data_IF_449451674207
#
_entry.id   IF_449451674207
#
_cell.length_a   1.000
_cell.length_b   1.000
_cell.length_c   1.000
_cell.angle_alpha   90.00
_cell.angle_beta   90.00
_cell.angle_gamma   90.00
#
_symmetry.space_group_name_H-M   'P 1'
#
loop_
_entity.id
_entity.type
_entity.pdbx_description
1 polymer ?
#
# COMPACT_ATOMS: atom_id res chain seq x y z
N UNK A 1 19.90 -5.82 9.01
CA UNK A 1 18.78 -5.41 8.21
C UNK A 1 17.65 -6.76 9.06
N UNK A 2 16.70 -5.85 9.52
CA UNK A 2 15.11 -6.51 10.45
C UNK A 2 14.14 -6.21 9.55
N UNK A 3 13.04 -7.23 9.40
CA UNK A 3 11.86 -7.24 9.24
C UNK A 3 11.04 -7.67 9.49
N UNK A 4 9.55 -7.01 9.64
CA UNK A 4 8.52 -7.29 10.05
C UNK A 4 7.07 -6.45 9.39
N UNK A 5 6.36 -7.22 9.54
CA UNK A 5 4.40 -6.35 9.42
C UNK A 5 3.99 -6.00 9.72
N UNK A 6 3.52 -4.64 9.60
CA UNK A 6 2.24 -4.43 10.36
C UNK A 6 0.28 -4.36 9.62
N UNK A 7 -0.47 -5.49 10.71
CA UNK A 7 -1.45 -5.37 10.19
C UNK A 7 -2.34 -4.33 10.37
N UNK A 8 -2.50 -3.00 9.38
CA UNK A 8 -3.10 -1.67 9.43
C UNK A 8 -4.55 -1.72 10.13
N UNK A 9 -5.06 -2.10 9.16
CA UNK A 9 -6.69 -2.14 9.19
C UNK A 9 -7.21 -3.85 8.21
N UNK A 10 -8.22 -4.21 8.78
CA UNK A 10 -9.02 -4.71 7.62
C UNK A 10 -10.39 -4.27 6.71
N UNK A 11 -10.31 -4.43 5.42
CA UNK A 11 -11.75 -4.24 4.81
C UNK A 11 -12.38 -5.26 4.24
N UNK A 12 -13.82 -5.15 3.46
CA UNK A 12 -14.48 -6.16 3.13
C UNK A 12 -14.62 -5.38 1.79
N UNK A 13 -14.60 -6.43 0.63
CA UNK A 13 -14.27 -6.74 -0.84
C UNK A 13 -15.02 -7.40 -1.40
N UNK A 14 -16.04 -7.45 -2.27
CA UNK A 14 -16.56 -7.78 -3.45
C UNK A 14 -15.47 -9.36 -3.67
N UNK A 15 -16.10 -10.97 -3.35
CA UNK A 15 -14.73 -11.91 -3.81
C UNK A 15 -15.13 -12.43 -5.04
N UNK A 16 -15.96 -11.80 -5.82
CA UNK A 16 -16.15 -11.88 -7.57
C UNK A 16 -15.76 -11.13 -8.23
N UNK A 17 -15.37 -10.18 -7.69
CA UNK A 17 -14.17 -9.11 -7.84
C UNK A 17 -12.36 -9.24 -7.54
N UNK A 18 -12.78 -9.74 -6.25
CA UNK A 18 -11.41 -10.32 -6.44
C UNK A 18 -10.44 -11.49 -6.72
N UNK A 19 -11.16 -12.19 -7.02
CA UNK A 19 -10.78 -14.04 -7.87
C UNK A 19 -11.45 -13.35 -9.27
N UNK A 20 -12.29 -12.21 -9.64
CA UNK A 20 -12.25 -12.54 -11.23
C UNK A 20 -13.02 -13.51 -12.22
N UNK A 21 -12.53 -14.36 -12.83
CA UNK A 21 -12.41 -15.24 -13.61
C UNK A 21 -13.40 -16.49 -13.03
N UNK A 22 -12.25 -16.67 -11.57
CA UNK A 22 -12.87 -18.21 -10.70
C UNK A 22 -13.91 -18.06 -10.08
N UNK A 23 -14.89 -19.25 -10.52
CA UNK A 23 -15.54 -18.90 -9.60
C UNK A 23 -15.99 -19.49 -8.38
N UNK A 24 -16.88 -18.65 -7.94
CA UNK A 24 -16.95 -18.74 -6.28
C UNK A 24 -17.19 -20.08 -5.84
N UNK A 25 -17.66 -21.33 -6.32
CA UNK A 25 -17.62 -22.67 -6.01
C UNK A 25 -16.13 -23.44 -6.10
N UNK A 26 -14.78 -22.55 -6.51
CA UNK A 26 -13.91 -22.83 -5.85
C UNK A 26 -12.96 -22.05 -5.15
N UNK A 27 -13.21 -20.29 -5.18
CA UNK A 27 -12.70 -19.13 -4.18
C UNK A 27 -12.57 -19.28 -2.89
N UNK A 28 -14.33 -19.95 -3.12
CA UNK A 28 -14.68 -19.93 -1.47
C UNK A 28 -14.78 -20.99 -0.34
N UNK A 29 -13.45 -21.70 -1.11
CA UNK A 29 -12.99 -22.44 -0.23
C UNK A 29 -11.88 -22.24 0.55
N UNK A 30 -11.35 -20.78 0.25
CA UNK A 30 -9.85 -20.32 0.85
C UNK A 30 -10.41 -18.90 1.39
N UNK A 31 -11.75 -18.38 0.87
CA UNK A 31 -11.73 -17.52 1.73
C UNK A 31 -13.77 -17.25 1.84
N UNK A 32 -13.69 -17.35 2.96
CA UNK A 32 -15.06 -17.27 3.61
C UNK A 32 -15.93 -15.92 3.14
N UNK A 33 -16.61 -15.88 2.24
CA UNK A 33 -17.84 -15.07 1.92
C UNK A 33 -18.95 -14.84 3.30
N UNK A 34 -19.08 -13.76 3.31
CA UNK A 34 -20.84 -13.32 4.08
C UNK A 34 -22.21 -13.62 2.79
N UNK A 35 -23.06 -12.96 3.51
CA UNK A 35 -24.48 -13.00 2.29
C UNK A 35 -24.36 -12.11 1.35
N UNK A 36 -23.37 -11.14 1.82
CA UNK A 36 -23.22 -10.33 0.38
C UNK A 36 -22.28 -10.30 -0.44
N UNK A 37 -21.49 -11.69 -0.44
CA UNK A 37 -20.49 -11.74 -1.30
C UNK A 37 -19.33 -11.41 -0.96
N UNK A 38 -19.26 -10.50 0.43
CA UNK A 38 -17.77 -10.14 0.47
C UNK A 38 -16.85 -10.63 1.53
N UNK A 39 -15.73 -10.68 0.89
CA UNK A 39 -14.51 -10.76 1.94
C UNK A 39 -13.77 -10.26 2.77
N UNK A 40 -12.93 -10.56 3.84
CA UNK A 40 -12.30 -9.81 4.75
C UNK A 40 -10.97 -9.96 3.96
N UNK A 41 -10.74 -8.59 3.46
CA UNK A 41 -9.05 -8.44 3.18
C UNK A 41 -8.52 -7.42 4.31
N UNK A 42 -7.13 -8.22 4.49
CA UNK A 42 -6.08 -7.19 5.46
C UNK A 42 -5.20 -6.38 4.88
N UNK A 43 -5.04 -5.08 5.08
CA UNK A 43 -3.94 -4.09 4.41
C UNK A 43 -3.45 -4.03 5.52
N UNK A 44 -1.84 -4.71 5.05
CA UNK A 44 -0.76 -5.04 5.89
C UNK A 44 0.13 -4.29 5.05
N UNK A 45 1.40 -3.38 5.78
CA UNK A 45 2.58 -3.12 5.42
C UNK A 45 3.57 -3.75 5.81
N UNK A 46 4.66 -3.93 4.80
CA UNK A 46 6.06 -4.17 5.11
C UNK A 46 7.04 -3.25 5.84
N UNK A 47 8.03 -3.60 6.98
CA UNK A 47 8.83 -2.70 7.28
C UNK A 47 10.31 -3.28 7.10
N UNK A 48 11.00 -2.27 6.62
CA UNK A 48 12.86 -2.58 6.56
C UNK A 48 13.45 -2.12 6.95
N UNK A 49 13.98 -2.64 7.80
CA UNK A 49 15.27 -1.78 8.68
C UNK A 49 16.84 -1.97 8.61
N UNK A 50 17.24 -1.26 7.86
CA UNK A 50 18.70 -1.82 7.64
C UNK A 50 20.05 -0.47 8.69
N UNK A 51 21.31 -0.69 7.95
CA UNK A 51 21.48 0.21 9.25
C UNK A 51 21.28 1.69 8.58
N UNK A 52 20.95 2.14 7.38
CA UNK A 52 20.86 3.90 6.96
C UNK A 52 19.44 4.20 6.78
N UNK A 53 18.39 3.04 6.52
CA UNK A 53 17.15 3.50 6.86
C UNK A 53 15.85 2.35 6.97
N UNK A 54 14.98 3.67 7.03
CA UNK A 54 13.77 3.01 7.73
C UNK A 54 13.00 3.01 6.28
N UNK A 55 12.46 1.87 5.72
CA UNK A 55 11.98 1.67 4.71
C UNK A 55 10.54 0.81 5.37
N UNK A 56 9.47 2.14 4.28
CA UNK A 56 8.04 1.26 4.74
C UNK A 56 7.73 1.02 3.59
N UNK A 57 7.10 -0.11 2.88
CA UNK A 57 6.35 -0.38 1.58
C UNK A 57 4.71 -0.67 2.63
N UNK A 58 4.43 0.04 1.33
CA UNK A 58 3.21 0.71 1.37
C UNK A 58 2.18 1.07 2.97
N UNK A 59 1.50 2.17 2.44
CA UNK A 59 1.09 3.00 4.22
C UNK A 59 -0.50 2.73 4.51
N UNK A 60 -1.44 1.26 3.72
CA UNK A 60 -2.65 1.87 3.80
C UNK A 60 -3.45 2.84 3.84
N UNK A 61 -4.69 2.82 4.16
CA UNK A 61 -6.25 3.79 3.71
C UNK A 61 -6.06 5.17 4.28
N UNK A 62 -5.41 5.30 5.62
CA UNK A 62 -5.63 6.31 6.09
C UNK A 62 -7.00 6.92 6.61
N UNK A 63 -7.10 8.14 7.15
CA UNK A 63 -7.87 8.52 8.08
C UNK A 63 -9.16 9.78 7.27
N UNK A 64 -8.41 10.18 6.35
CA UNK A 64 -8.89 11.68 5.11
C UNK A 64 -9.93 11.78 4.54
N UNK A 65 -10.79 10.13 3.96
CA UNK A 65 -11.76 9.84 3.36
C UNK A 65 -13.06 10.12 4.13
N UNK A 66 -14.00 10.61 3.99
CA UNK A 66 -15.37 10.74 4.80
C UNK A 66 -16.19 9.55 4.50
N UNK A 67 -17.11 9.90 5.78
CA UNK A 67 -17.89 8.46 5.53
C UNK A 67 -18.79 7.82 4.69
N UNK A 68 -18.70 8.80 3.91
CA UNK A 68 -19.60 8.51 2.54
C UNK A 68 -18.71 7.39 1.61
N UNK A 69 -17.91 7.73 1.50
CA UNK A 69 -16.83 6.51 0.85
C UNK A 69 -16.34 5.26 1.38
N UNK A 70 -16.05 5.50 2.81
CA UNK A 70 -15.55 4.58 3.61
C UNK A 70 -17.01 3.37 3.84
N UNK A 71 -17.91 3.94 3.88
CA UNK A 71 -19.25 2.76 4.44
C UNK A 71 -19.06 1.95 3.78
N UNK A 72 -18.68 1.92 2.23
CA UNK A 72 -18.72 0.74 1.37
C UNK A 72 -17.44 -0.58 1.91
N UNK A 73 -16.70 0.13 2.75
CA UNK A 73 -15.46 -0.89 2.45
C UNK A 73 -15.72 -1.47 3.99
N UNK A 74 -16.21 -1.09 4.36
CA UNK A 74 -16.81 -2.06 6.26
C UNK A 74 -15.39 -2.34 6.77
N UNK A 75 -14.73 -0.74 6.81
CA UNK A 75 -13.29 -1.26 7.31
C UNK A 75 -13.49 -1.62 9.09
N UNK A 76 -12.64 -2.57 9.22
CA UNK A 76 -12.51 -2.86 10.97
C UNK A 76 -10.87 -2.85 11.35
N UNK A 77 -10.97 -1.99 12.22
CA UNK A 77 -9.88 -1.71 13.10
C UNK A 77 -8.63 -2.88 13.30
N UNK A 78 -7.50 -2.67 13.20
CA UNK A 78 -6.35 -3.79 13.71
C UNK A 78 -5.16 -3.02 14.25
N UNK A 79 -4.45 -3.02 14.11
CA UNK A 79 -2.92 -2.49 14.63
C UNK A 79 -2.88 -1.25 14.59
N UNK A 80 -3.65 -0.68 13.59
CA UNK A 80 -2.87 0.57 12.96
C UNK A 80 -1.31 0.63 12.64
N UNK A 81 -1.47 1.49 11.45
CA UNK A 81 -0.38 2.06 10.94
C UNK A 81 1.15 3.13 11.97
N UNK A 82 0.77 3.37 12.63
CA UNK A 82 1.37 4.50 13.30
C UNK A 82 1.30 3.68 14.51
N UNK A 83 0.64 3.05 15.11
CA UNK A 83 0.48 2.24 16.67
C UNK A 83 1.45 0.92 16.18
N UNK A 84 1.37 0.38 15.01
CA UNK A 84 2.24 -0.58 15.14
C UNK A 84 3.93 -0.16 14.78
N UNK A 85 3.83 0.37 14.12
CA UNK A 85 5.63 1.27 14.21
C UNK A 85 6.02 1.98 15.46
N UNK A 86 5.06 2.21 16.64
CA UNK A 86 5.41 2.51 17.55
C UNK A 86 5.72 1.28 18.18
N UNK A 87 4.82 0.54 18.47
CA UNK A 87 5.28 -0.93 18.69
C UNK A 87 6.29 -1.77 18.65
N UNK A 88 7.27 -1.13 17.48
CA UNK A 88 8.47 -1.51 17.19
C UNK A 88 9.70 -0.55 17.57
N UNK A 89 8.83 0.34 18.18
CA UNK A 89 9.92 1.97 18.82
C UNK A 89 10.69 2.61 17.24
N UNK A 90 9.07 2.54 16.47
CA UNK A 90 9.86 3.79 15.35
C UNK A 90 8.65 4.43 15.14
N UNK A 91 9.39 6.00 15.39
CA UNK A 91 8.26 7.10 15.42
C UNK A 91 8.50 7.49 13.41
N UNK A 92 7.41 7.72 13.26
CA UNK A 92 6.77 8.22 11.71
C UNK A 92 7.93 9.23 11.30
N UNK A 93 8.41 10.00 12.06
CA UNK A 93 9.77 10.83 11.54
C UNK A 93 11.21 9.91 11.76
N UNK A 94 11.44 8.76 11.59
CA UNK A 94 12.46 8.10 11.58
C UNK A 94 12.15 7.54 10.45
N UNK A 95 11.25 6.89 9.76
CA UNK A 95 10.73 6.55 8.64
C UNK A 95 11.84 7.53 7.20
N UNK A 96 12.23 6.61 6.96
CA UNK A 96 13.44 7.33 5.61
C UNK A 96 12.80 7.04 4.16
N UNK A 97 12.24 6.13 3.68
CA UNK A 97 11.40 5.95 2.57
C UNK A 97 10.00 5.34 2.75
N UNK A 98 9.45 5.91 1.95
CA UNK A 98 8.32 5.27 1.74
C UNK A 98 7.75 4.60 0.47
N UNK A 99 7.64 3.48 -0.10
CA UNK A 99 7.49 2.75 -1.39
C UNK A 99 6.15 2.70 -1.58
N UNK A 100 5.60 3.12 -2.42
CA UNK A 100 4.42 2.71 -2.48
C UNK A 100 4.31 2.11 -3.90
N UNK A 101 3.95 0.64 -4.13
CA UNK A 101 3.89 -0.37 -5.13
C UNK A 101 3.21 0.16 -5.95
N UNK A 102 1.88 0.53 -5.69
CA UNK A 102 1.07 1.33 -6.50
C UNK A 102 0.27 2.28 -5.59
N UNK A 103 -0.73 2.94 -6.54
CA UNK A 103 -1.11 4.38 -5.93
C UNK A 103 -2.80 3.96 -5.86
N UNK A 104 -3.43 3.30 -5.68
CA UNK A 104 -4.69 2.87 -4.97
C UNK A 104 -4.87 2.76 -3.71
N UNK A 105 -6.12 4.25 -3.28
CA UNK A 105 -5.95 4.47 -1.86
C UNK A 105 -5.98 3.38 -0.84
N UNK A 106 -5.77 2.59 -0.86
CA UNK A 106 -5.59 1.51 0.13
C UNK A 106 -4.16 1.18 0.23
N UNK A 107 -3.64 1.65 -0.66
CA UNK A 107 -1.94 1.54 -0.38
C UNK A 107 -1.61 2.49 -0.39
N UNK A 108 -1.73 3.82 -0.21
CA UNK A 108 -1.35 5.03 -0.55
C UNK A 108 -1.70 6.00 0.62
N UNK A 109 -2.92 5.91 1.08
CA UNK A 109 -3.92 6.46 1.59
C UNK A 109 -3.23 6.95 3.16
N UNK A 110 -2.45 6.28 3.95
CA UNK A 110 -1.91 6.48 5.07
C UNK A 110 -0.47 7.61 4.97
N UNK A 111 -0.48 7.99 3.96
CA UNK A 111 1.03 8.87 3.83
C UNK A 111 0.85 10.47 4.20
N UNK A 112 -0.44 10.94 4.05
CA UNK A 112 -1.22 11.98 3.91
C UNK A 112 -2.27 12.25 5.31
N UNK A 113 -2.34 13.16 5.71
CA UNK A 113 -3.15 13.39 6.80
C UNK A 113 -3.49 14.64 6.61
N UNK A 114 -4.73 15.44 7.70
CA UNK A 114 -4.93 16.90 7.80
C UNK A 114 -5.04 17.44 8.87
N UNK A 115 -4.33 18.41 9.06
CA UNK A 115 -3.59 19.41 10.41
C UNK A 115 -5.10 19.96 11.04
N UNK A 116 -4.39 20.58 11.75
CA UNK A 116 -5.92 21.40 12.63
C UNK A 116 -6.76 22.62 11.65
N UNK A 117 -5.74 23.17 10.47
CA UNK A 117 -6.66 24.16 9.58
C UNK A 117 -6.64 23.29 8.41
N UNK A 118 -6.98 21.75 8.52
CA UNK A 118 -7.21 20.73 7.43
C UNK A 118 -6.05 20.89 5.70
N UNK A 119 -5.35 21.31 6.41
CA UNK A 119 -4.19 21.78 5.55
C UNK A 119 -3.61 20.32 5.64
N UNK A 120 -2.86 19.82 4.23
CA UNK A 120 -1.98 18.40 3.75
C UNK A 120 -1.10 18.17 4.94
N UNK A 121 -0.75 17.12 5.32
CA UNK A 121 0.03 17.16 6.23
C UNK A 121 0.77 15.63 5.90
N UNK A 122 2.13 15.63 5.69
CA UNK A 122 2.30 13.92 5.70
C UNK A 122 2.71 13.36 7.02
N UNK A 123 2.50 12.47 6.79
CA UNK A 123 2.38 11.35 7.82
C UNK A 123 3.63 11.07 8.30
N UNK A 124 4.56 10.80 7.76
CA UNK A 124 6.35 10.66 7.39
C UNK A 124 7.23 11.85 6.79
N UNK A 125 6.92 12.78 7.70
CA UNK A 125 7.85 13.91 6.93
C UNK A 125 9.09 14.11 6.68
N UNK A 126 10.32 13.45 6.99
CA UNK A 126 11.39 12.92 6.60
C UNK A 126 11.53 11.82 5.47
N UNK A 127 10.45 11.24 5.00
CA UNK A 127 10.82 10.39 4.06
C UNK A 127 10.66 10.92 2.72
N UNK A 128 11.22 10.20 1.86
CA UNK A 128 10.95 10.07 0.42
C UNK A 128 9.73 9.03 -0.09
N UNK A 129 8.86 9.88 -0.60
CA UNK A 129 7.78 8.92 -1.02
C UNK A 129 8.06 8.70 -2.74
N UNK A 130 8.59 7.23 -2.76
CA UNK A 130 8.70 6.45 -4.01
C UNK A 130 7.69 5.68 -5.00
N UNK A 131 7.24 6.34 -5.88
CA UNK A 131 6.62 5.22 -7.17
C UNK A 131 7.32 5.35 -8.51
N UNK A 132 6.51 4.97 -9.44
CA UNK A 132 7.16 4.98 -11.04
C UNK A 132 6.64 5.81 -11.19
N UNK A 133 7.63 6.56 -11.87
CA UNK A 133 6.18 7.75 -13.13
C UNK A 133 5.51 7.28 -14.18
N UNK A 134 5.67 6.13 -14.59
CA UNK A 134 4.44 5.07 -15.35
C UNK A 134 3.33 5.60 -14.05
N UNK A 135 3.29 5.08 -13.32
CA UNK A 135 2.03 4.46 -12.00
C UNK A 135 1.85 6.03 -11.62
N UNK A 136 2.67 7.35 -11.56
CA UNK A 136 2.09 8.39 -11.08
C UNK A 136 1.51 8.94 -12.52
N UNK A 137 2.10 8.78 -13.63
CA UNK A 137 0.79 9.30 -14.69
C UNK A 137 -0.40 8.89 -14.76
N UNK A 138 -0.53 7.27 -14.47
CA UNK A 138 -1.63 6.33 -14.70
C UNK A 138 -2.86 7.06 -13.62
N UNK A 139 -2.12 7.16 -12.32
CA UNK A 139 -3.45 8.02 -11.50
C UNK A 139 -3.78 9.54 -11.37
N UNK A 140 -3.01 9.78 -12.41
CA UNK A 140 -2.95 11.17 -12.54
C UNK A 140 -4.41 11.32 -13.63
N UNK A 141 -3.96 10.49 -14.62
CA UNK A 141 -4.96 10.45 -15.57
C UNK A 141 -5.49 8.55 -15.92
N UNK A 142 -6.60 8.22 -14.63
CA UNK A 142 -6.71 7.61 -14.55
C UNK A 142 -7.99 6.98 -16.38
N UNK A 143 -8.28 5.76 -16.20
CA UNK A 143 -9.12 5.66 -17.54
C UNK A 143 -10.54 5.02 -16.10
N UNK A 144 -11.58 5.22 -16.78
CA UNK A 144 -12.61 5.39 -16.24
C UNK A 144 -13.05 4.30 -14.82
N UNK A 145 -12.37 3.07 -15.03
CA UNK A 145 -12.79 1.67 -14.35
C UNK A 145 -11.86 1.99 -12.95
N UNK A 146 -10.90 2.67 -13.22
CA UNK A 146 -9.86 2.70 -12.10
C UNK A 146 -9.66 4.33 -11.09
N UNK A 147 -10.71 4.94 -11.87
CA UNK A 147 -10.46 6.53 -11.43
C UNK A 147 -10.84 6.37 -9.79
N UNK A 148 -11.93 5.92 -9.30
CA UNK A 148 -12.49 5.60 -7.39
C UNK A 148 -11.41 5.26 -6.60
N UNK A 149 -10.51 4.81 -7.56
CA UNK A 149 -9.25 3.72 -6.57
C UNK A 149 -8.10 4.89 -6.59
N UNK A 150 -8.26 5.93 -7.50
CA UNK A 150 -7.22 7.31 -7.35
C UNK A 150 -8.01 8.41 -6.65
N UNK A 151 -7.10 8.28 -5.31
CA UNK A 151 -7.68 10.25 -4.40
C UNK A 151 -6.35 11.06 -5.05
N UNK A 152 -7.04 12.09 -5.33
CA UNK A 152 -5.81 13.23 -5.33
C UNK A 152 -5.42 13.61 -4.63
N UNK A 153 -6.31 13.21 -2.91
CA UNK A 153 -6.00 13.89 -1.98
C UNK A 153 -4.86 13.14 -0.99
N UNK A 154 -5.19 12.27 -1.89
CA UNK A 154 -3.66 11.33 -1.22
C UNK A 154 -2.26 11.27 -1.68
N UNK A 155 -2.68 11.84 -3.31
CA UNK A 155 -1.53 12.17 -4.60
C UNK A 155 -1.10 13.63 -4.61
N UNK A 156 -1.48 14.44 -4.93
CA UNK A 156 -0.99 15.76 -5.12
C UNK A 156 -0.23 16.34 -3.72
N UNK A 157 -0.73 16.35 -2.28
CA UNK A 157 -0.09 16.55 -1.31
C UNK A 157 1.66 15.78 -1.37
N UNK A 158 1.50 14.66 -1.50
CA UNK A 158 3.25 14.45 -1.86
C UNK A 158 3.69 15.30 -2.88
N UNK A 159 3.88 15.37 -4.15
CA UNK A 159 4.42 16.37 -4.82
C UNK A 159 4.18 17.99 -4.11
N UNK A 160 3.55 18.00 -3.75
CA UNK A 160 3.43 19.69 -3.59
C UNK A 160 3.94 20.09 -2.25
N UNK A 161 4.14 19.09 -1.13
CA UNK A 161 5.07 19.29 -0.04
C UNK A 161 6.83 18.59 -0.47
N UNK A 162 7.29 18.03 -2.11
CA UNK A 162 8.35 17.87 -2.03
C UNK A 162 8.79 16.65 -1.57
N UNK A 163 7.96 15.50 -1.56
CA UNK A 163 8.42 14.41 -0.85
C UNK A 163 8.20 13.53 -1.63
N UNK A 164 7.55 13.94 -3.00
CA UNK A 164 7.55 12.39 -3.99
C UNK A 164 8.66 12.47 -5.00
N UNK A 165 8.65 10.92 -5.17
CA UNK A 165 10.35 10.99 -6.12
C UNK A 165 9.99 9.62 -7.03
N UNK A 166 10.45 9.45 -8.13
CA UNK A 166 10.52 8.37 -8.94
C UNK A 166 11.43 7.25 -9.08
N UNK A 167 11.08 6.19 -9.27
CA UNK A 167 11.94 4.66 -9.68
C UNK A 167 12.21 4.85 -11.16
N UNK A 168 13.31 5.41 -11.59
CA UNK A 168 13.31 5.10 -13.18
C UNK A 168 13.81 3.94 -13.43
N UNK A 169 14.52 3.32 -12.80
CA UNK A 169 15.54 2.20 -13.01
C UNK A 169 14.83 0.74 -12.34
N UNK A 170 13.77 0.20 -12.41
CA UNK A 170 13.89 -1.03 -12.08
C UNK A 170 15.16 -1.97 -11.55
N UNK A 171 15.28 -2.35 -9.85
CA UNK A 171 16.47 -3.28 -9.72
C UNK A 171 17.00 -2.88 -7.97
N UNK A 172 18.20 -2.58 -7.84
CA UNK A 172 18.23 -2.77 -6.22
C UNK A 172 18.06 -1.00 -5.65
N UNK A 173 17.08 -1.15 -5.42
CA UNK A 173 16.96 0.41 -4.31
C UNK A 173 17.95 0.61 -3.36
N UNK A 174 18.47 -0.25 -2.75
CA UNK A 174 19.51 -0.36 -1.66
C UNK A 174 19.92 -1.48 -1.43
N UNK A 175 21.06 -1.79 -0.36
CA UNK A 175 21.58 -3.52 -0.20
C UNK A 175 20.68 -4.44 0.51
N UNK A 176 20.59 -5.04 -0.21
CA UNK A 176 19.31 -6.47 -0.02
C UNK A 176 17.62 -5.75 0.02
N UNK A 177 17.65 -4.58 -1.09
CA UNK A 177 15.85 -4.26 -1.17
C UNK A 177 15.98 -4.04 -2.58
N UNK A 178 15.32 -5.22 -3.50
CA UNK A 178 14.98 -4.36 -5.10
C UNK A 178 13.51 -4.75 -5.44
N UNK A 179 13.83 -3.72 -6.27
CA UNK A 179 12.09 -3.60 -6.61
C UNK A 179 12.45 -3.93 -7.98
N UNK A 180 11.28 -4.44 -8.49
CA UNK A 180 10.94 -5.03 -9.88
C UNK A 180 9.20 -3.91 -10.39
N UNK A 181 9.44 -3.93 -11.48
CA UNK A 181 8.27 -3.17 -12.04
C UNK A 181 7.81 -4.24 -12.75
N UNK A 182 6.43 -4.38 -12.52
CA UNK A 182 5.41 -5.31 -13.11
C UNK A 182 4.02 -3.94 -14.38
N UNK A 183 3.61 -5.07 -15.01
CA UNK A 183 2.36 -4.60 -15.37
C UNK A 183 0.82 -5.55 -15.47
N UNK A 184 0.26 -5.12 -14.61
CA UNK A 184 -0.50 -6.35 -14.43
C UNK A 184 -2.20 -5.42 -13.50
N UNK A 185 -1.79 -5.59 -12.39
CA UNK A 185 -2.94 -4.77 -11.55
C UNK A 185 -2.97 -3.38 -11.68
N UNK A 186 -2.20 -2.71 -11.95
CA UNK A 186 -1.80 -1.79 -12.46
C UNK A 186 -0.57 -0.74 -13.10
N UNK A 187 -0.62 -0.33 -14.14
CA UNK A 187 0.20 0.14 -14.73
C UNK A 187 1.73 0.71 -14.50
N UNK A 188 3.06 0.21 -14.06
CA UNK A 188 3.93 0.40 -13.59
C UNK A 188 4.16 0.37 -12.22
N UNK A 189 3.36 -0.90 -11.15
CA UNK A 189 3.23 -1.28 -10.05
C UNK A 189 4.51 -1.75 -9.56
N UNK A 190 4.75 -1.40 -8.56
CA UNK A 190 6.26 -2.20 -7.95
C UNK A 190 6.40 -3.40 -6.87
N UNK A 191 6.65 -4.43 -7.39
CA UNK A 191 7.05 -5.93 -6.40
C UNK A 191 8.21 -5.72 -5.99
N UNK A 192 8.24 -5.43 -4.52
CA UNK A 192 9.54 -5.85 -3.50
C UNK A 192 10.55 -7.09 -3.57
N UNK A 193 11.57 -7.27 -3.59
CA UNK A 193 12.21 -8.29 -3.49
C UNK A 193 12.95 -8.16 -2.59
N UNK A 194 13.05 -8.57 -1.08
CA UNK A 194 13.89 -8.56 -0.15
C UNK A 194 14.85 -9.96 0.15
N UNK A 195 16.42 -9.80 -0.61
CA UNK A 195 17.13 -10.65 0.02
C UNK A 195 17.64 -10.90 1.11
N UNK A 196 17.02 -11.62 2.29
CA UNK A 196 17.38 -11.72 3.48
C UNK A 196 18.65 -13.08 3.79
N UNK A 197 19.93 -12.74 4.37
CA UNK A 197 20.39 -14.30 4.45
C UNK A 197 20.61 -14.99 2.83
N UNK A 198 20.14 -16.10 3.58
CA UNK A 198 19.97 -17.24 2.08
C UNK A 198 18.70 -17.54 1.51
N UNK A 199 17.44 -16.30 2.08
CA UNK A 199 16.47 -16.64 1.54
C UNK A 199 15.41 -15.15 1.01
N UNK A 200 14.45 -15.20 0.06
CA UNK A 200 14.46 -14.05 -0.60
C UNK A 200 12.80 -13.95 -0.16
N UNK A 201 12.51 -12.93 0.21
CA UNK A 201 10.93 -12.28 0.21
C UNK A 201 10.46 -11.61 -0.49
N UNK A 202 9.46 -12.15 -1.39
CA UNK A 202 8.46 -11.02 -2.19
C UNK A 202 7.38 -10.89 -2.21
N UNK A 203 7.06 -9.11 -1.80
CA UNK A 203 6.20 -8.60 -1.42
C UNK A 203 5.06 -8.93 -2.58
N UNK A 204 4.45 -9.46 -2.82
CA UNK A 204 3.62 -9.54 -4.01
C UNK A 204 2.83 -8.21 -4.34
N UNK A 205 2.09 -7.32 -3.34
CA UNK A 205 1.37 -6.67 -3.52
C UNK A 205 -0.15 -7.47 -4.36
N UNK A 206 -0.84 -6.46 -4.77
CA UNK A 206 -1.91 -6.80 -5.64
C UNK A 206 -1.69 -7.79 -7.08
N UNK A 207 -0.21 -7.97 -7.39
CA UNK A 207 0.06 -9.00 -8.52
C UNK A 207 -0.46 -10.06 -7.72
N UNK A 208 -0.19 -10.66 -6.27
CA UNK A 208 -0.84 -11.64 -5.92
C UNK A 208 -1.44 -11.26 -4.54
N UNK A 209 -2.59 -11.12 -4.56
CA UNK A 209 -3.53 -10.08 -3.22
C UNK A 209 -3.27 -11.21 -1.84
N UNK A 210 -3.73 -12.29 -2.38
CA UNK A 210 -3.84 -13.20 -1.44
C UNK A 210 -2.96 -14.42 -1.63
N UNK A 211 -3.09 -15.42 -0.28
CA UNK A 211 -2.93 -16.75 -0.67
C UNK A 211 -3.79 -17.62 -1.48
N UNK A 212 -4.93 -17.06 -1.83
CA UNK A 212 -5.23 -17.81 -2.75
C UNK A 212 -5.41 -17.87 -4.18
N UNK A 213 -4.52 -16.75 -3.95
CA UNK A 213 -3.85 -16.39 -5.28
C UNK A 213 -3.14 -17.05 -6.45
N UNK A 214 -2.19 -18.19 -5.41
CA UNK A 214 -1.12 -19.18 -5.76
C UNK A 214 -2.06 -20.23 -5.50
#
# INVERSE_FOLDING_TARGET
>A
MELFSINIASFKADGGAMFGVVPKAIWSKYFKADEHNLIRIMLRSLVIITDERVILIDNGIGEKQDEDYLQFLYIEEEEGLIEGLVSHNIQPQEVTDVILTHLHFDHCGGGISFGWNREPVAVFPNATYWTTERQWQNAMDPNPREADAYLSENLLPMQELGLLDFIEQPGFFCPGVELRMVHGHTPGQLIPIIHYGKKTLVFGADLIPTHGHI
#
